data_IF_453894383331
#
_entry.id   IF_453894383331
#
_cell.length_a   1.000
_cell.length_b   1.000
_cell.length_c   1.000
_cell.angle_alpha   90.00
_cell.angle_beta   90.00
_cell.angle_gamma   90.00
#
_symmetry.space_group_name_H-M   'P 1'
#
loop_
_entity.id
_entity.type
_entity.pdbx_description
1 polymer ?
#
# COMPACT_ATOMS: atom_id res chain seq x y z
N UNK A 1 33.87 70.71 22.16
CA UNK A 1 34.00 70.37 23.07
C UNK A 1 34.38 69.03 23.86
N UNK A 2 35.45 68.70 24.48
CA UNK A 2 36.67 67.86 24.97
C UNK A 2 36.26 66.22 25.44
N UNK A 3 36.78 65.60 25.00
CA UNK A 3 37.01 64.54 25.14
C UNK A 3 37.13 63.68 26.99
N UNK A 4 36.93 62.13 26.77
CA UNK A 4 37.83 61.41 27.63
C UNK A 4 36.44 60.16 27.54
N UNK A 5 37.46 58.81 26.66
CA UNK A 5 38.47 57.87 27.32
C UNK A 5 38.05 57.42 28.54
N UNK A 6 37.41 55.67 28.50
CA UNK A 6 38.19 54.49 29.38
C UNK A 6 37.92 53.26 29.20
N UNK A 7 39.36 52.31 28.67
CA UNK A 7 39.02 51.15 28.16
C UNK A 7 38.82 50.18 29.18
N UNK A 8 38.65 48.85 29.24
CA UNK A 8 38.62 47.82 29.74
C UNK A 8 38.95 46.80 29.02
N UNK A 9 39.92 46.14 29.61
CA UNK A 9 40.63 44.41 28.62
C UNK A 9 40.23 43.38 29.76
N UNK A 10 39.96 42.48 28.92
CA UNK A 10 40.09 41.29 29.87
C UNK A 10 40.08 39.98 28.79
N UNK A 11 41.47 39.80 28.64
CA UNK A 11 41.93 38.28 27.72
C UNK A 11 41.48 37.32 28.81
N UNK A 12 41.35 35.72 28.33
CA UNK A 12 40.93 35.09 28.50
C UNK A 12 40.65 34.12 27.96
N UNK A 13 41.38 32.84 27.29
CA UNK A 13 42.41 32.37 27.47
C UNK A 13 42.51 31.52 26.55
N UNK A 14 43.82 31.16 25.96
CA UNK A 14 43.90 29.90 24.98
C UNK A 14 44.00 28.77 25.67
N UNK A 15 43.49 27.75 25.93
CA UNK A 15 43.86 25.51 26.35
C UNK A 15 42.23 25.39 25.89
N UNK A 16 42.59 23.99 25.28
CA UNK A 16 43.43 23.15 24.92
C UNK A 16 43.20 22.59 23.87
N UNK A 17 43.58 21.97 22.76
CA UNK A 17 43.18 21.41 21.72
C UNK A 17 43.17 19.73 22.80
N UNK A 18 41.75 19.28 22.70
CA UNK A 18 42.39 17.59 22.99
C UNK A 18 41.14 16.90 21.42
N UNK A 19 41.95 16.37 20.71
CA UNK A 19 41.89 15.68 19.57
C UNK A 19 41.86 14.42 20.88
N UNK A 20 40.44 13.77 21.33
CA UNK A 20 40.53 11.97 20.71
C UNK A 20 39.16 12.31 22.00
N UNK A 21 37.73 12.15 20.78
CA UNK A 21 37.21 11.49 21.12
C UNK A 21 36.54 10.71 19.51
N UNK A 22 37.13 9.67 19.31
CA UNK A 22 36.28 8.58 17.97
C UNK A 22 34.96 8.51 18.80
N UNK A 23 34.38 9.91 17.94
CA UNK A 23 32.74 9.63 17.80
C UNK A 23 32.57 8.50 16.62
N UNK A 24 32.38 7.17 17.36
CA UNK A 24 31.64 6.12 16.17
C UNK A 24 30.38 6.84 16.39
N UNK A 25 30.27 7.72 15.06
CA UNK A 25 29.09 8.29 14.28
C UNK A 25 28.44 7.42 14.34
N UNK A 26 27.10 7.08 15.16
CA UNK A 26 25.54 6.48 14.96
C UNK A 26 25.24 7.17 13.67
N UNK A 27 25.61 6.96 12.54
CA UNK A 27 25.41 7.38 11.19
C UNK A 27 23.99 6.68 11.07
N UNK A 28 23.57 5.44 11.35
CA UNK A 28 22.38 4.96 10.94
C UNK A 28 20.41 5.44 11.73
N UNK A 29 20.96 5.78 12.70
CA UNK A 29 19.36 6.47 13.47
C UNK A 29 19.18 7.43 13.70
N UNK A 30 19.58 8.66 12.52
CA UNK A 30 19.03 10.24 12.36
C UNK A 30 17.53 10.02 11.34
N UNK A 31 16.80 10.90 11.74
CA UNK A 31 14.98 10.92 11.32
C UNK A 31 15.58 11.26 9.81
N UNK A 32 16.67 11.77 9.16
CA UNK A 32 16.81 11.42 7.90
C UNK A 32 16.97 10.47 6.94
N UNK A 33 17.52 8.91 8.27
CA UNK A 33 17.67 7.48 7.54
C UNK A 33 16.04 6.84 7.09
N UNK A 34 15.08 6.84 8.10
CA UNK A 34 13.99 6.23 8.14
C UNK A 34 13.38 5.90 6.40
N UNK A 35 12.72 5.24 6.25
CA UNK A 35 11.89 4.59 5.61
C UNK A 35 10.51 5.28 5.33
N UNK A 36 10.58 6.16 4.39
CA UNK A 36 9.00 6.94 4.14
C UNK A 36 8.45 6.47 3.68
N UNK A 37 6.82 6.28 3.28
CA UNK A 37 6.30 6.37 1.91
C UNK A 37 5.21 7.51 1.36
N UNK A 38 4.77 6.96 0.26
CA UNK A 38 3.52 8.27 -0.01
C UNK A 38 3.45 6.89 -1.19
N UNK A 39 1.97 7.60 -1.59
CA UNK A 39 1.43 7.21 -2.96
C UNK A 39 1.06 8.02 -3.78
N UNK A 40 1.10 7.56 -4.77
CA UNK A 40 1.09 8.48 -6.60
C UNK A 40 -0.38 8.34 -6.63
N UNK A 41 -1.64 9.10 -7.69
CA UNK A 41 -2.47 9.33 -8.03
C UNK A 41 -2.15 8.75 -9.14
N UNK A 42 -3.11 7.77 -9.27
CA UNK A 42 -3.13 7.11 -11.03
C UNK A 42 -4.61 7.96 -11.92
N UNK A 43 -4.00 8.74 -12.51
CA UNK A 43 -4.92 9.30 -13.58
C UNK A 43 -5.53 9.26 -14.55
N UNK A 44 -5.23 7.86 -15.13
CA UNK A 44 -5.61 7.25 -16.19
C UNK A 44 -6.82 7.45 -16.36
N UNK A 45 -7.36 7.53 -17.36
CA UNK A 45 -9.01 7.72 -17.56
C UNK A 45 -9.71 6.48 -17.85
N UNK A 46 -9.83 5.79 -16.82
CA UNK A 46 -10.33 4.34 -16.51
C UNK A 46 -11.51 4.22 -16.59
N UNK A 47 -12.72 3.26 -16.72
CA UNK A 47 -13.97 3.63 -16.16
C UNK A 47 -13.94 2.91 -14.59
N UNK A 48 -13.08 2.46 -14.72
CA UNK A 48 -13.06 2.50 -12.55
C UNK A 48 -12.53 3.85 -11.98
N UNK A 49 -13.55 3.61 -10.86
CA UNK A 49 -12.90 4.91 -9.86
C UNK A 49 -11.30 4.98 -9.88
N UNK A 50 -11.10 6.24 -10.26
CA UNK A 50 -9.16 6.11 -10.21
C UNK A 50 -9.07 6.35 -8.80
N UNK A 51 -7.45 5.69 -8.83
CA UNK A 51 -6.60 5.65 -7.67
C UNK A 51 -6.39 7.11 -7.39
N UNK A 52 -7.01 7.61 -6.22
CA UNK A 52 -6.47 8.79 -6.17
C UNK A 52 -5.81 8.91 -4.42
N UNK A 53 -4.90 9.87 -4.65
CA UNK A 53 -4.14 10.06 -3.59
C UNK A 53 -4.74 10.85 -1.77
N UNK A 54 -6.20 11.03 -2.64
CA UNK A 54 -7.54 11.52 -1.57
C UNK A 54 -7.84 9.84 -1.59
N UNK A 55 -8.89 9.38 -2.07
CA UNK A 55 -9.39 7.88 -1.64
C UNK A 55 -8.58 6.97 -0.88
N UNK A 56 -7.64 6.82 -1.12
CA UNK A 56 -6.88 6.00 -0.36
C UNK A 56 -6.28 6.45 1.10
N UNK A 57 -6.64 7.97 1.27
CA UNK A 57 -6.14 8.03 3.13
C UNK A 57 -7.19 7.75 3.58
N UNK A 58 -8.02 6.50 3.76
CA UNK A 58 -9.51 6.25 4.35
C UNK A 58 -9.01 4.42 4.70
N UNK A 59 -7.80 4.27 3.97
CA UNK A 59 -7.23 2.80 3.66
C UNK A 59 -6.18 2.84 4.36
N UNK A 60 -5.05 1.75 4.50
CA UNK A 60 -3.90 1.07 5.22
C UNK A 60 -3.89 0.29 3.69
N UNK A 61 -2.57 0.25 3.82
CA UNK A 61 -1.63 -0.89 3.01
C UNK A 61 -0.10 -1.34 3.83
N UNK A 62 0.07 -2.73 3.44
CA UNK A 62 0.71 -3.44 4.22
C UNK A 62 2.07 -3.68 2.93
N UNK A 63 3.15 -3.40 4.07
CA UNK A 63 4.40 -3.48 3.11
C UNK A 63 5.03 -4.49 3.37
N UNK A 64 5.74 -5.14 2.21
CA UNK A 64 7.22 -6.24 2.29
C UNK A 64 7.77 -5.14 1.81
N UNK A 65 9.64 -5.92 1.74
CA UNK A 65 10.90 -5.42 1.68
C UNK A 65 11.86 -6.55 1.60
N UNK A 66 12.33 -6.44 0.12
CA UNK A 66 13.41 -7.54 0.39
C UNK A 66 14.78 -7.47 -0.26
N UNK A 67 15.93 -7.58 0.34
CA UNK A 67 17.22 -7.99 0.12
C UNK A 67 17.51 -8.08 -1.29
N UNK A 68 18.64 -7.51 -2.07
CA UNK A 68 19.02 -8.54 -3.47
C UNK A 68 19.08 -10.18 -2.96
N UNK A 69 19.28 -10.37 -1.76
CA UNK A 69 19.64 -12.19 -1.52
C UNK A 69 18.44 -12.78 -1.41
N UNK A 70 17.37 -12.08 -1.08
CA UNK A 70 15.65 -12.26 -0.34
C UNK A 70 15.77 -12.37 0.77
N UNK A 71 16.18 -11.80 1.41
CA UNK A 71 16.34 -11.32 3.25
C UNK A 71 14.79 -10.70 3.06
N UNK A 72 14.06 -11.10 3.89
CA UNK A 72 12.81 -10.01 4.54
C UNK A 72 13.31 -9.20 5.14
N UNK A 73 13.25 -7.69 4.93
CA UNK A 73 13.57 -6.40 5.31
C UNK A 73 12.95 -5.91 6.31
N UNK A 74 11.18 -6.09 5.41
CA UNK A 74 10.03 -5.29 5.68
C UNK A 74 8.81 -6.80 5.67
N UNK A 75 8.38 -6.91 6.59
CA UNK A 75 7.22 -8.21 6.53
C UNK A 75 7.71 -9.80 7.07
N UNK A 76 7.34 -10.09 6.52
CA UNK A 76 8.11 -11.59 6.58
C UNK A 76 7.71 -12.34 5.02
N UNK A 77 8.58 -13.89 5.38
CA UNK A 77 9.19 -14.36 3.97
C UNK A 77 7.60 -15.10 4.10
N UNK A 78 6.58 -14.92 3.60
CA UNK A 78 5.39 -15.71 3.53
C UNK A 78 5.04 -16.62 2.41
N UNK A 79 5.63 -17.23 2.97
CA UNK A 79 5.51 -19.25 1.75
C UNK A 79 4.44 -19.40 1.92
N UNK A 80 3.14 -19.09 3.07
CA UNK A 80 1.74 -19.24 2.36
C UNK A 80 0.91 -17.96 2.43
N UNK A 81 -0.51 -17.66 2.15
CA UNK A 81 -1.18 -16.87 2.33
C UNK A 81 -1.54 -16.39 3.87
N UNK A 82 -0.68 -14.96 3.82
CA UNK A 82 -1.17 -14.59 5.27
C UNK A 82 -1.06 -13.46 5.62
N UNK A 83 -1.04 -12.05 6.84
CA UNK A 83 -0.93 -11.30 6.62
C UNK A 83 0.07 -10.39 7.26
N UNK A 84 1.40 -10.90 7.20
CA UNK A 84 2.59 -10.31 7.84
C UNK A 84 3.13 -9.34 7.26
N UNK A 85 3.06 -8.11 6.73
CA UNK A 85 3.34 -6.94 6.28
C UNK A 85 3.35 -6.05 7.50
N UNK A 86 4.33 -5.21 6.97
CA UNK A 86 4.26 -3.74 7.79
C UNK A 86 3.47 -3.31 7.59
N UNK A 87 2.31 -2.68 8.53
CA UNK A 87 1.13 -1.88 7.74
C UNK A 87 1.55 -0.40 8.03
N UNK A 88 1.17 0.81 6.85
CA UNK A 88 1.01 1.50 6.77
C UNK A 88 -0.22 2.21 6.75
N UNK A 89 -0.53 3.56 7.48
CA UNK A 89 -1.78 4.29 7.54
C UNK A 89 -1.74 5.63 7.19
N UNK A 90 -2.44 6.38 6.72
CA UNK A 90 -2.51 7.82 6.64
C UNK A 90 -3.04 8.63 8.10
N UNK A 91 -2.12 9.05 8.51
CA UNK A 91 -1.98 10.19 9.54
C UNK A 91 -1.25 11.16 9.84
N UNK A 92 -1.86 12.06 10.47
CA UNK A 92 -1.08 13.42 11.06
C UNK A 92 -0.51 14.22 9.31
N UNK A 93 -1.15 13.98 8.14
CA UNK A 93 -1.12 14.58 6.72
C UNK A 93 -0.21 13.72 6.18
N UNK A 94 0.30 12.41 6.63
CA UNK A 94 1.39 11.70 6.05
C UNK A 94 0.89 10.06 5.77
N UNK A 95 1.78 9.52 5.34
CA UNK A 95 1.94 7.97 5.64
C UNK A 95 2.46 7.91 6.53
N UNK A 96 2.73 7.07 7.60
CA UNK A 96 3.22 6.55 8.72
C UNK A 96 2.58 5.00 9.09
N UNK A 97 4.20 4.52 9.58
CA UNK A 97 3.88 3.06 10.42
C UNK A 97 2.73 2.87 11.14
N UNK A 98 1.84 2.54 11.30
CA UNK A 98 1.26 2.23 12.24
C UNK A 98 1.43 2.21 13.53
N UNK A 99 2.28 0.57 13.73
CA UNK A 99 3.21 1.01 15.16
C UNK A 99 4.43 1.33 15.01
N UNK A 100 5.04 1.88 15.98
CA UNK A 100 6.50 2.31 16.07
C UNK A 100 7.65 1.43 16.40
N UNK A 101 6.82 0.20 16.17
CA UNK A 101 7.87 -0.46 16.52
C UNK A 101 8.33 -1.27 15.29
N UNK A 102 7.92 -0.82 14.13
CA UNK A 102 7.92 -1.40 12.84
C UNK A 102 8.54 -0.55 12.03
N UNK A 103 8.84 0.52 12.49
CA UNK A 103 9.94 1.48 11.86
C UNK A 103 11.04 0.97 11.44
N UNK A 104 11.43 1.60 10.46
CA UNK A 104 12.91 0.77 9.81
C UNK A 104 13.52 1.69 9.11
N UNK A 105 14.61 1.82 9.36
CA UNK A 105 15.92 2.60 8.47
C UNK A 105 16.87 2.00 7.27
N UNK A 106 16.56 3.06 6.18
CA UNK A 106 17.59 2.50 4.78
C UNK A 106 18.32 1.52 5.37
N UNK A 107 18.95 0.54 4.64
CA UNK A 107 20.10 -0.27 4.57
C UNK A 107 21.12 0.51 3.59
N UNK A 108 22.63 0.07 3.41
CA UNK A 108 23.18 0.31 2.40
C UNK A 108 22.96 -0.34 0.81
N UNK A 109 22.14 -1.39 0.97
CA UNK A 109 21.73 -1.85 -0.25
C UNK A 109 20.63 -1.97 -0.86
N UNK A 110 20.47 -1.93 -1.84
CA UNK A 110 19.08 -1.94 -2.72
C UNK A 110 17.75 -2.54 -1.88
N UNK A 111 15.76 -2.11 -2.13
CA UNK A 111 15.49 -3.05 -1.45
C UNK A 111 14.30 -3.09 -2.73
N UNK A 112 13.48 -4.18 -3.01
CA UNK A 112 12.37 -4.28 -3.35
C UNK A 112 11.45 -4.45 -2.45
N UNK A 113 10.58 -3.38 -2.87
CA UNK A 113 9.29 -3.30 -2.67
C UNK A 113 8.04 -3.37 -2.91
N UNK A 114 6.95 -4.09 -2.32
CA UNK A 114 5.39 -4.72 -2.30
C UNK A 114 4.71 -4.33 -1.72
N UNK A 115 3.63 -4.12 -1.81
CA UNK A 115 2.42 -3.46 -1.03
C UNK A 115 0.75 -3.79 -1.35
N UNK A 116 0.12 -4.58 -0.35
CA UNK A 116 -1.37 -4.44 -0.60
C UNK A 116 -1.97 -3.63 -0.29
N UNK A 117 -3.15 -3.63 -1.14
CA UNK A 117 -4.15 -2.56 -0.25
C UNK A 117 -5.45 -3.53 -0.77
N UNK A 118 -6.42 -2.92 0.59
CA UNK A 118 -6.31 -2.92 2.25
C UNK A 118 -5.51 -3.90 3.05
N UNK A 119 -4.70 -2.98 3.33
CA UNK A 119 -3.67 -4.09 4.48
C UNK A 119 -4.54 -4.49 5.65
N UNK A 120 -5.77 -3.84 6.01
CA UNK A 120 -6.58 -4.44 6.77
C UNK A 120 -8.23 -4.61 6.47
N UNK A 121 -8.41 -6.22 6.40
CA UNK A 121 -10.09 -6.36 6.19
C UNK A 121 -10.20 -6.75 7.74
N UNK A 122 -11.80 -6.89 7.83
CA UNK A 122 -12.77 -7.47 8.93
C UNK A 122 -12.46 -9.18 9.02
N UNK A 123 -12.24 -9.33 10.12
CA UNK A 123 -11.97 -10.96 10.72
C UNK A 123 -12.39 -12.29 9.78
N UNK A 124 -13.76 -11.73 9.65
CA UNK A 124 -13.84 -12.81 8.86
C UNK A 124 -13.56 -12.84 7.05
N UNK A 125 -13.01 -11.27 6.83
CA UNK A 125 -12.95 -11.39 5.66
C UNK A 125 -11.25 -11.92 5.12
N UNK A 126 -10.56 -12.20 6.46
CA UNK A 126 -9.20 -12.39 6.48
C UNK A 126 -8.88 -13.70 5.31
N UNK A 127 -9.44 -14.83 5.35
CA UNK A 127 -9.38 -16.46 4.71
C UNK A 127 -9.99 -16.08 3.61
N UNK A 128 -10.86 -14.95 3.46
CA UNK A 128 -11.08 -14.52 1.14
C UNK A 128 -9.68 -14.01 0.98
N UNK A 129 -9.56 -12.98 1.48
CA UNK A 129 -8.16 -12.20 1.31
C UNK A 129 -7.24 -12.09 1.74
N UNK A 130 -6.26 -12.65 1.53
CA UNK A 130 -5.02 -12.86 1.93
C UNK A 130 -3.23 -12.73 0.57
N UNK A 131 -2.17 -12.62 0.99
CA UNK A 131 -1.11 -12.84 0.09
C UNK A 131 -0.30 -13.42 0.38
N UNK A 132 0.89 -14.33 -0.83
CA UNK A 132 1.63 -14.83 -0.50
C UNK A 132 2.70 -14.26 -0.56
N UNK A 133 3.75 -13.63 -0.40
CA UNK A 133 4.65 -12.81 -0.51
C UNK A 133 6.49 -12.91 0.07
N UNK A 134 7.13 -13.75 -0.85
CA UNK A 134 8.26 -14.01 -0.62
C UNK A 134 9.71 -12.77 -1.74
N UNK A 135 10.49 -13.50 -1.78
CA UNK A 135 11.46 -12.14 -2.78
C UNK A 135 10.64 -12.80 -4.93
N UNK A 136 10.73 -13.70 -4.52
CA UNK A 136 10.52 -14.37 -6.10
C UNK A 136 9.17 -14.51 -6.25
N UNK A 137 8.42 -14.57 -5.17
CA UNK A 137 6.70 -15.05 -5.35
C UNK A 137 6.08 -14.00 -4.72
N UNK A 138 4.90 -13.17 -5.47
CA UNK A 138 4.25 -12.37 -4.95
C UNK A 138 2.39 -12.65 -5.40
N UNK A 139 1.79 -13.09 -4.74
CA UNK A 139 0.07 -13.40 -4.84
C UNK A 139 -0.82 -12.87 -4.08
N UNK A 140 -1.77 -12.40 -4.27
CA UNK A 140 -2.86 -11.69 -3.79
C UNK A 140 -3.88 -13.29 -3.81
N UNK A 141 -4.25 -13.62 -2.84
CA UNK A 141 -5.40 -14.78 -2.47
C UNK A 141 -6.82 -13.65 -2.61
N UNK A 142 -8.16 -13.93 -3.37
CA UNK A 142 -9.08 -13.46 -3.36
C UNK A 142 -10.29 -13.98 -3.72
N UNK A 143 -11.63 -13.98 -2.73
CA UNK A 143 -12.51 -14.11 -3.30
C UNK A 143 -13.98 -13.49 -3.07
N UNK A 144 -14.73 -13.01 -4.09
CA UNK A 144 -15.87 -12.04 -4.22
C UNK A 144 -16.59 -12.76 -3.59
N UNK A 145 -17.41 -12.13 -3.15
CA UNK A 145 -18.96 -12.20 -2.01
C UNK A 145 -19.91 -11.53 -2.87
N UNK A 146 -21.12 -12.58 -2.79
CA UNK A 146 -22.59 -11.99 -2.91
C UNK A 146 -22.61 -10.78 -2.00
N UNK A 147 -22.47 -10.00 -2.78
CA UNK A 147 -22.73 -8.53 -1.31
C UNK A 147 -24.28 -8.47 -0.78
N UNK A 148 -25.05 -8.67 -2.09
CA UNK A 148 -26.77 -8.41 -2.18
C UNK A 148 -27.27 -9.24 -1.94
N UNK A 149 -26.73 -10.50 -2.22
CA UNK A 149 -27.59 -11.91 -2.06
C UNK A 149 -27.57 -12.52 -0.67
N UNK A 150 -26.16 -12.57 -0.17
CA UNK A 150 -26.15 -12.82 1.52
C UNK A 150 -26.12 -11.68 2.23
N UNK A 151 -25.89 -10.53 1.65
CA UNK A 151 -25.70 -8.95 2.25
C UNK A 151 -24.77 -8.72 3.39
N UNK A 152 -23.90 -9.89 4.14
CA UNK A 152 -23.16 -10.19 5.01
C UNK A 152 -21.64 -9.41 4.91
N UNK A 153 -21.31 -9.37 3.89
CA UNK A 153 -19.85 -8.30 3.66
C UNK A 153 -19.91 -7.77 2.06
N UNK A 154 -19.54 -6.60 2.14
CA UNK A 154 -19.14 -5.92 0.51
C UNK A 154 -17.70 -6.37 0.01
N UNK A 155 -17.64 -6.14 -1.22
CA UNK A 155 -16.21 -6.59 -1.92
C UNK A 155 -15.22 -5.53 -1.34
N UNK A 156 -13.73 -5.92 -1.01
CA UNK A 156 -13.02 -4.88 -1.21
C UNK A 156 -12.59 -4.59 -2.76
N UNK A 157 -12.08 -3.15 -2.79
CA UNK A 157 -11.12 -2.77 -4.08
C UNK A 157 -9.97 -2.87 -3.59
N UNK A 158 -9.38 -4.40 -4.01
CA UNK A 158 -8.08 -4.81 -4.56
C UNK A 158 -7.26 -4.23 -4.51
N UNK A 159 -6.12 -3.45 -4.42
CA UNK A 159 -5.30 -3.38 -5.07
C UNK A 159 -3.61 -3.63 -4.77
N UNK A 160 -2.85 -3.67 -5.30
CA UNK A 160 -1.10 -3.85 -5.19
C UNK A 160 -0.13 -2.79 -6.01
N UNK A 161 0.76 -2.44 -5.16
CA UNK A 161 1.85 -1.90 -6.11
C UNK A 161 3.06 -2.26 -5.86
N UNK A 162 4.10 -1.85 -6.36
CA UNK A 162 5.73 -2.46 -6.32
C UNK A 162 6.64 -1.16 -6.99
N UNK A 163 7.99 -1.36 -5.59
CA UNK A 163 9.05 -0.44 -6.41
C UNK A 163 10.43 -1.05 -6.11
N UNK A 164 10.73 -1.66 -6.89
CA UNK A 164 11.82 -2.34 -7.22
C UNK A 164 13.70 -1.45 -7.05
N UNK A 165 14.50 -2.07 -6.21
CA UNK A 165 15.63 -1.11 -6.76
C UNK A 165 16.00 0.02 -5.79
N UNK A 166 15.14 0.34 -4.81
CA UNK A 166 14.74 1.60 -3.90
C UNK A 166 16.19 1.37 -3.25
N UNK A 167 16.86 2.67 -2.90
CA UNK A 167 17.87 3.02 -2.45
C UNK A 167 17.50 4.39 -1.44
N UNK A 168 18.15 4.45 -0.23
CA UNK A 168 17.98 5.90 0.72
C UNK A 168 18.31 7.33 -0.51
N UNK A 169 19.27 7.23 -1.35
CA UNK A 169 19.07 8.46 -1.98
C UNK A 169 18.33 8.85 -3.12
N UNK A 170 17.54 7.46 -3.29
CA UNK A 170 16.33 7.92 -4.26
C UNK A 170 15.05 8.52 -3.73
N UNK A 171 14.56 9.35 -4.32
CA UNK A 171 13.64 10.40 -3.63
C UNK A 171 13.18 10.73 -2.16
N UNK A 172 14.24 11.44 -1.65
CA UNK A 172 14.79 11.43 -0.24
C UNK A 172 14.66 10.43 0.52
N UNK A 173 14.66 9.33 0.26
CA UNK A 173 14.55 8.33 1.38
C UNK A 173 12.79 7.35 1.58
N UNK A 174 11.71 8.10 0.29
CA UNK A 174 10.54 8.23 0.36
C UNK A 174 10.32 7.31 -0.55
N UNK A 175 9.80 5.92 -0.48
CA UNK A 175 9.42 5.27 -1.55
C UNK A 175 8.17 5.81 -1.88
N UNK A 176 7.84 5.83 -3.37
CA UNK A 176 6.69 6.20 -3.89
C UNK A 176 5.90 4.57 -4.45
N UNK A 177 4.31 4.38 -4.12
CA UNK A 177 3.79 3.46 -4.53
C UNK A 177 2.63 4.07 -5.58
N UNK A 178 2.64 3.34 -6.63
CA UNK A 178 1.51 3.97 -7.68
C UNK A 178 0.46 2.23 -7.65
N UNK A 179 -0.68 2.18 -7.35
CA UNK A 179 -1.46 1.13 -6.71
C UNK A 179 -2.18 0.82 -7.88
N UNK A 180 -2.56 -0.57 -8.32
CA UNK A 180 -2.99 -0.53 -9.71
C UNK A 180 -4.55 -1.76 -8.88
N UNK A 181 -5.65 -1.84 -9.77
CA UNK A 181 -6.71 -2.42 -9.31
C UNK A 181 -6.56 -3.74 -9.37
N UNK A 182 -7.10 -4.92 -9.31
CA UNK A 182 -6.70 -6.49 -9.92
C UNK A 182 -7.94 -6.90 -10.28
N UNK A 183 -9.28 -6.05 -9.73
CA UNK A 183 -10.16 -6.42 -9.85
C UNK A 183 -11.41 -5.93 -11.12
N UNK A 184 -12.12 -5.67 -11.66
CA UNK A 184 -13.10 -5.57 -12.57
C UNK A 184 -14.52 -4.96 -11.64
N UNK A 185 -14.91 -3.74 -12.49
CA UNK A 185 -15.93 -3.00 -12.07
C UNK A 185 -16.87 -3.16 -13.00
N UNK A 186 -18.12 -3.77 -12.50
CA UNK A 186 -19.58 -3.90 -13.44
C UNK A 186 -20.59 -2.98 -12.94
N UNK A 187 -21.32 -2.03 -13.54
CA UNK A 187 -21.76 -0.83 -13.52
C UNK A 187 -23.52 -1.46 -14.02
N UNK A 188 -24.10 -2.04 -13.26
CA UNK A 188 -25.59 -1.82 -14.18
C UNK A 188 -26.55 -0.08 -14.34
N UNK A 189 -27.02 -0.33 -15.81
CA UNK A 189 -27.76 1.25 -15.42
C UNK A 189 -28.85 0.99 -16.50
N UNK A 190 -30.21 1.24 -15.86
CA UNK A 190 -31.67 1.43 -16.29
C UNK A 190 -32.13 2.70 -16.47
N UNK A 191 -32.70 2.66 -17.43
CA UNK A 191 -33.53 3.72 -17.92
C UNK A 191 -34.65 3.98 -19.11
N UNK A 192 -35.74 4.44 -18.27
CA UNK A 192 -36.73 4.05 -19.14
C UNK A 192 -37.13 5.13 -20.66
N UNK A 193 -37.87 4.56 -21.49
CA UNK A 193 -38.09 4.88 -22.79
C UNK A 193 -38.70 6.50 -22.61
N UNK A 194 -39.36 6.32 -21.84
CA UNK A 194 -40.59 7.71 -22.16
C UNK A 194 -40.58 8.07 -19.85
N UNK A 195 -41.13 9.23 -20.43
CA UNK A 195 -41.17 9.49 -19.04
C UNK A 195 -42.36 9.36 -18.03
N UNK A 196 -43.51 8.46 -19.14
CA UNK A 196 -44.81 7.89 -17.75
C UNK A 196 -44.66 6.33 -18.19
N UNK A 197 -43.75 5.97 -17.88
CA UNK A 197 -42.91 4.14 -17.86
C UNK A 197 -42.65 4.21 -16.39
N UNK A 198 -42.89 3.69 -15.27
CA UNK A 198 -42.91 2.97 -14.35
C UNK A 198 -41.79 1.65 -14.57
N UNK A 199 -41.02 1.43 -13.80
CA UNK A 199 -40.47 0.10 -14.16
C UNK A 199 -39.48 0.01 -12.90
N UNK A 200 -40.13 -1.41 -11.54
CA UNK A 200 -39.03 -1.41 -10.44
C UNK A 200 -38.46 -3.01 -11.38
N UNK A 201 -37.27 -2.67 -10.37
CA UNK A 201 -36.26 -3.55 -10.93
C UNK A 201 -36.12 -4.05 -9.35
N UNK A 202 -37.25 -6.10 -9.52
CA UNK A 202 -36.63 -6.92 -8.40
C UNK A 202 -35.33 -7.46 -8.49
N UNK A 203 -34.79 -7.80 -8.83
CA UNK A 203 -33.63 -8.62 -8.90
C UNK A 203 -32.64 -8.33 -10.41
N UNK A 204 -31.01 -7.85 -9.84
CA UNK A 204 -30.30 -8.43 -11.48
C UNK A 204 -29.36 -9.01 -10.71
N UNK A 205 -29.14 -10.19 -11.69
CA UNK A 205 -28.27 -11.37 -11.73
C UNK A 205 -27.04 -11.38 -12.34
N UNK A 206 -25.80 -11.64 -11.98
CA UNK A 206 -24.35 -12.01 -12.84
C UNK A 206 -24.23 -13.29 -13.03
N UNK A 207 -24.04 -14.47 -14.06
CA UNK A 207 -23.51 -15.69 -14.03
C UNK A 207 -22.57 -15.90 -14.53
N UNK A 208 -22.07 -16.84 -14.38
CA UNK A 208 -20.85 -17.53 -15.71
C UNK A 208 -19.67 -16.46 -15.00
N UNK A 209 -18.63 -16.30 -14.40
CA UNK A 209 -17.53 -15.26 -14.09
C UNK A 209 -16.90 -15.95 -12.99
N UNK A 210 -15.59 -16.04 -13.23
CA UNK A 210 -15.20 -15.96 -12.17
C UNK A 210 -14.74 -15.14 -10.87
N UNK A 211 -15.21 -16.00 -9.41
CA UNK A 211 -15.17 -15.03 -8.75
C UNK A 211 -14.19 -15.18 -7.18
N UNK A 212 -13.14 -16.52 -7.23
CA UNK A 212 -11.83 -16.62 -6.76
C UNK A 212 -10.85 -16.74 -7.46
N UNK A 213 -9.83 -16.60 -6.64
CA UNK A 213 -8.12 -16.98 -7.29
C UNK A 213 -7.44 -16.84 -6.52
N UNK A 214 -5.87 -16.32 -7.01
CA UNK A 214 -5.19 -16.16 -6.61
C UNK A 214 -4.19 -15.32 -8.17
N UNK A 215 -4.19 -14.35 -7.80
CA UNK A 215 -3.32 -13.16 -8.47
C UNK A 215 -1.97 -13.09 -8.65
N UNK A 216 -1.36 -13.39 -9.39
CA UNK A 216 -0.11 -13.11 -9.64
C UNK A 216 0.95 -11.60 -10.08
N UNK A 217 1.36 -11.24 -9.27
CA UNK A 217 2.06 -9.58 -9.58
C UNK A 217 3.00 -9.80 -10.79
N UNK A 218 2.96 -9.08 -11.34
CA UNK A 218 3.95 -9.20 -12.65
C UNK A 218 5.07 -8.82 -12.53
N UNK A 219 6.36 -9.72 -13.03
CA UNK A 219 7.95 -9.54 -12.74
C UNK A 219 7.95 -8.13 -12.81
N UNK A 220 7.63 -7.03 -13.50
CA UNK A 220 8.28 -5.72 -13.60
C UNK A 220 7.12 -5.15 -13.39
N UNK A 221 7.17 -3.63 -13.05
CA UNK A 221 5.85 -2.42 -12.47
C UNK A 221 5.16 -2.01 -13.52
N UNK A 222 5.73 -2.02 -14.52
CA UNK A 222 4.94 -2.01 -15.80
C UNK A 222 4.30 -2.79 -16.35
N UNK A 223 4.19 -4.53 -15.75
CA UNK A 223 3.70 -5.12 -16.42
C UNK A 223 2.33 -5.48 -15.84
N UNK A 224 1.69 -6.81 -16.49
CA UNK A 224 0.37 -7.02 -15.97
C UNK A 224 0.54 -8.40 -15.41
N UNK A 225 -0.45 -8.25 -14.24
CA UNK A 225 -0.59 -9.44 -13.28
C UNK A 225 -1.61 -10.49 -14.40
N UNK A 226 -1.46 -11.53 -13.51
CA UNK A 226 -2.28 -12.46 -14.00
C UNK A 226 -2.96 -13.37 -12.60
N UNK A 227 -4.26 -13.65 -13.26
CA UNK A 227 -5.13 -14.60 -12.25
C UNK A 227 -5.39 -16.16 -12.59
N UNK A 228 -4.92 -16.71 -11.50
CA UNK A 228 -4.72 -18.60 -11.44
C UNK A 228 -6.54 -18.84 -11.01
N UNK A 229 -7.48 -19.25 -11.27
CA UNK A 229 -8.82 -19.71 -10.67
C UNK A 229 -9.23 -20.78 -10.80
N UNK A 230 -9.53 -21.50 -10.38
CA UNK A 230 -10.26 -23.12 -10.23
C UNK A 230 -11.31 -22.60 -11.43
N UNK A 231 -11.62 -23.87 -12.37
CA UNK A 231 -12.84 -23.86 -13.21
C UNK A 231 -14.06 -23.81 -12.31
N UNK A 232 -15.54 -23.19 -12.87
CA UNK A 232 -16.70 -22.56 -12.67
C UNK A 232 -17.32 -24.19 -11.93
N UNK A 233 -17.10 -24.90 -10.88
CA UNK A 233 -17.41 -26.18 -10.90
C UNK A 233 -19.07 -26.39 -10.71
N UNK A 234 -19.94 -25.12 -10.69
CA UNK A 234 -21.17 -24.96 -10.41
C UNK A 234 -21.53 -23.50 -11.30
N UNK A 235 -23.17 -23.60 -11.14
CA UNK A 235 -23.57 -22.18 -11.74
C UNK A 235 -23.50 -21.08 -10.96
N UNK A 236 -22.43 -20.46 -10.39
CA UNK A 236 -22.58 -19.27 -9.18
C UNK A 236 -23.42 -17.83 -9.97
N UNK A 237 -24.46 -17.52 -9.30
CA UNK A 237 -25.05 -16.05 -9.94
C UNK A 237 -24.64 -15.08 -8.44
N UNK A 238 -24.45 -13.87 -8.76
CA UNK A 238 -24.37 -13.28 -7.78
C UNK A 238 -25.62 -11.67 -7.75
N UNK A 239 -26.02 -11.85 -7.06
CA UNK A 239 -26.97 -10.85 -6.63
C UNK A 239 -26.13 -9.34 -6.98
N UNK A 240 -26.78 -8.18 -7.95
CA UNK A 240 -25.87 -7.33 -8.25
C UNK A 240 -26.57 -5.97 -7.51
N UNK A 241 -28.25 -6.54 -8.14
CA UNK A 241 -29.26 -5.38 -7.10
C UNK A 241 -29.93 -5.94 -6.55
N UNK A 242 -31.08 -5.77 -5.81
CA UNK A 242 -32.00 -6.14 -4.95
C UNK A 242 -33.29 -5.36 -4.97
N UNK A 243 -34.12 -5.47 -5.11
CA UNK A 243 -35.43 -4.28 -4.60
C UNK A 243 -34.28 -2.65 -4.90
N UNK A 244 -34.73 -2.32 -6.01
CA UNK A 244 -33.88 -1.14 -6.44
C UNK A 244 -35.57 -0.36 -7.50
#
# INVERSE_FOLDING_TARGET
>A
MKKSTVMFWAIFGVLLMSCSEEEIANVETSSRNAIGFNVLSNAAETRATPTTNTNLKNTDFDVFAFTADGTAFMGKNDTEFEHDGVKIVYKNGKWDYDNASDLRYWPTEALDFYAFNPGTVSEDMMVFYSWEATKDVQKISYTCMDEYGAGTHANYDVMYAMAKGQTKDMNNGIVKFNFKHILSQVVFKAKTQYDNMQVDIDVIKIHNFKFAGAFTLPAAADGTGSWSSSDLAFPHAFTVVKNA
#
